data_IF_796339152471
#
_entry.id   IF_796339152471
#
_cell.length_a   1.000
_cell.length_b   1.000
_cell.length_c   1.000
_cell.angle_alpha   90.00
_cell.angle_beta   90.00
_cell.angle_gamma   90.00
#
_symmetry.space_group_name_H-M   'P 1'
#
loop_
_entity.id
_entity.type
_entity.pdbx_description
1 polymer ?
#
# COMPACT_ATOMS: atom_id res chain seq x y z
N UNK A 1 9.37 6.90 -23.72
CA UNK A 1 9.22 6.05 -21.85
C UNK A 1 8.30 5.77 -21.43
N UNK A 2 7.96 4.45 -21.15
CA UNK A 2 6.85 3.80 -21.08
C UNK A 2 6.40 3.87 -19.43
N UNK A 3 5.14 4.78 -19.54
CA UNK A 3 4.99 5.29 -17.87
C UNK A 3 4.11 4.64 -17.07
N UNK A 4 3.38 3.11 -18.02
CA UNK A 4 2.23 2.56 -17.10
C UNK A 4 2.51 1.62 -17.52
N UNK A 5 2.18 0.33 -16.66
CA UNK A 5 2.76 -0.91 -16.45
C UNK A 5 1.87 -1.88 -16.17
N UNK A 6 1.73 -3.45 -16.52
CA UNK A 6 1.30 -4.54 -16.57
C UNK A 6 1.50 -4.66 -14.89
N UNK A 7 1.01 -5.68 -14.18
CA UNK A 7 0.93 -6.27 -13.10
C UNK A 7 2.37 -7.27 -13.50
N UNK A 8 2.99 -7.84 -14.37
CA UNK A 8 3.45 -9.12 -14.65
C UNK A 8 4.52 -8.00 -15.19
N UNK A 9 4.82 -7.03 -15.83
CA UNK A 9 5.94 -6.47 -16.21
C UNK A 9 6.91 -5.20 -14.73
N UNK A 10 5.64 -5.43 -13.81
CA UNK A 10 6.41 -4.51 -12.43
C UNK A 10 7.26 -5.94 -11.72
N UNK A 11 6.27 -6.86 -11.97
CA UNK A 11 7.10 -8.15 -11.52
C UNK A 11 8.33 -8.74 -12.03
N UNK A 12 8.31 -8.53 -12.77
CA UNK A 12 9.57 -8.85 -13.70
C UNK A 12 10.71 -7.98 -13.70
N UNK A 13 10.36 -6.34 -13.15
CA UNK A 13 11.06 -5.27 -13.29
C UNK A 13 11.93 -5.42 -12.06
N UNK A 14 10.99 -5.81 -10.95
CA UNK A 14 11.30 -6.03 -8.86
C UNK A 14 12.01 -7.21 -9.48
N UNK A 15 11.95 -8.13 -10.14
CA UNK A 15 12.93 -9.77 -9.88
C UNK A 15 13.69 -9.36 -10.58
N UNK A 16 14.27 -8.74 -11.42
CA UNK A 16 15.75 -8.19 -12.26
C UNK A 16 16.46 -7.71 -11.17
N UNK A 17 15.79 -6.76 -10.27
CA UNK A 17 16.17 -5.40 -8.78
C UNK A 17 16.56 -6.37 -8.08
N UNK A 18 15.77 -7.68 -7.69
CA UNK A 18 16.16 -8.62 -6.63
C UNK A 18 17.41 -9.31 -6.92
N UNK A 19 17.28 -9.74 -8.12
CA UNK A 19 18.58 -10.78 -8.55
C UNK A 19 19.95 -9.84 -8.28
N UNK A 20 19.76 -8.27 -8.88
CA UNK A 20 20.89 -7.59 -8.53
C UNK A 20 21.30 -7.50 -7.59
N UNK A 21 20.35 -7.04 -6.13
CA UNK A 21 20.70 -6.97 -4.67
C UNK A 21 21.19 -8.17 -3.99
N UNK A 22 21.62 -9.06 -4.87
CA UNK A 22 21.92 -10.48 -4.34
C UNK A 22 20.73 -10.97 -3.68
N UNK A 23 19.38 -10.86 -3.75
CA UNK A 23 18.21 -11.43 -2.97
C UNK A 23 17.69 -10.69 -2.23
N UNK A 24 18.09 -9.08 -2.11
CA UNK A 24 17.43 -8.36 -0.61
C UNK A 24 16.18 -7.85 -1.51
N UNK A 25 14.81 -8.54 -1.06
CA UNK A 25 13.69 -7.75 -1.29
C UNK A 25 13.45 -7.36 -0.05
N UNK A 26 14.14 -7.01 0.76
CA UNK A 26 13.44 -6.53 2.18
C UNK A 26 14.22 -5.02 2.01
N UNK A 27 15.15 -4.48 0.93
CA UNK A 27 15.59 -3.58 0.89
C UNK A 27 14.33 -2.65 -0.12
N UNK A 28 14.02 -3.42 -0.67
CA UNK A 28 12.76 -2.55 -1.82
C UNK A 28 11.68 -2.21 -1.08
N UNK A 29 11.35 -2.70 0.22
CA UNK A 29 9.98 -3.07 0.89
C UNK A 29 10.71 -1.82 1.71
N UNK A 30 11.52 -1.75 2.62
CA UNK A 30 12.09 -0.64 3.12
C UNK A 30 11.79 1.00 2.15
N UNK A 31 12.69 0.91 1.34
CA UNK A 31 12.69 1.83 0.40
C UNK A 31 11.54 2.69 0.09
N UNK A 32 10.54 1.47 -0.14
CA UNK A 32 9.21 2.17 -0.69
C UNK A 32 8.05 2.39 0.32
N UNK A 33 8.46 1.86 1.90
CA UNK A 33 7.41 2.28 2.77
C UNK A 33 8.35 3.64 3.28
N UNK A 34 9.75 3.80 3.35
CA UNK A 34 10.29 5.02 3.60
C UNK A 34 9.85 6.22 2.98
N UNK A 35 9.57 6.09 1.69
CA UNK A 35 9.30 7.04 0.48
C UNK A 35 8.01 7.18 0.37
N UNK A 36 6.94 6.15 1.11
CA UNK A 36 6.11 6.68 1.14
C UNK A 36 5.60 7.15 2.01
N UNK A 37 6.28 7.11 3.35
CA UNK A 37 6.07 8.12 4.41
C UNK A 37 6.39 9.24 4.70
N UNK A 38 7.57 9.42 3.39
CA UNK A 38 7.53 11.18 3.33
C UNK A 38 6.98 11.61 2.66
N UNK A 39 6.36 11.05 1.59
CA UNK A 39 4.92 11.86 0.72
C UNK A 39 3.68 11.98 1.65
N UNK A 40 3.67 10.85 2.84
CA UNK A 40 2.59 11.03 3.98
C UNK A 40 3.07 12.41 4.56
N UNK A 41 3.23 12.58 4.98
CA UNK A 41 4.22 13.38 5.35
C UNK A 41 3.29 15.12 5.21
N UNK A 42 3.95 15.30 4.00
CA UNK A 42 3.87 16.28 3.46
C UNK A 42 2.18 16.33 2.68
N UNK A 43 1.68 15.20 2.26
CA UNK A 43 -0.24 15.59 2.15
C UNK A 43 -0.94 15.68 4.01
N UNK A 44 -0.36 15.41 4.79
CA UNK A 44 -1.42 15.35 5.84
C UNK A 44 -1.30 15.92 6.98
N UNK A 45 -0.26 16.92 7.02
CA UNK A 45 -0.23 17.96 7.95
C UNK A 45 -0.73 17.77 9.40
N UNK A 46 0.60 16.75 10.40
CA UNK A 46 0.35 16.69 11.13
C UNK A 46 -1.05 15.84 12.07
N UNK A 47 -1.77 15.30 10.74
CA UNK A 47 -3.20 14.83 11.30
C UNK A 47 -2.92 13.57 11.94
N UNK A 48 -3.26 12.99 12.94
CA UNK A 48 -3.57 11.51 13.35
C UNK A 48 -3.82 10.59 12.05
N UNK A 49 -2.49 9.49 11.91
CA UNK A 49 -2.55 8.28 11.04
C UNK A 49 -3.30 7.09 11.39
N UNK A 50 -4.22 6.76 10.63
CA UNK A 50 -4.63 5.25 10.72
C UNK A 50 -3.60 4.53 10.04
N UNK A 51 -3.08 3.43 9.79
CA UNK A 51 -2.71 2.59 8.78
C UNK A 51 -3.39 0.99 9.07
N UNK A 52 -4.07 0.51 7.80
CA UNK A 52 -4.31 -0.58 8.04
C UNK A 52 -3.84 -1.46 7.21
N UNK A 53 -3.22 -2.19 7.39
CA UNK A 53 -2.45 -3.47 6.98
C UNK A 53 -2.80 -4.95 6.31
N UNK A 54 -2.99 -5.49 5.64
CA UNK A 54 -3.42 -6.74 5.21
C UNK A 54 -2.07 -7.95 5.04
N UNK A 55 -2.64 -8.89 4.47
CA UNK A 55 -1.79 -9.69 4.78
C UNK A 55 -0.32 -10.06 3.77
N UNK A 56 0.07 -9.34 2.81
CA UNK A 56 0.90 -9.19 1.64
C UNK A 56 1.93 -8.61 1.97
N UNK A 57 2.60 -8.31 1.15
CA UNK A 57 3.81 -7.34 1.16
C UNK A 57 3.30 -5.42 1.35
N UNK A 58 2.25 -5.26 0.36
CA UNK A 58 1.48 -4.04 0.77
C UNK A 58 1.40 -4.13 2.17
N UNK A 59 0.79 -4.57 3.05
CA UNK A 59 0.73 -4.62 4.45
C UNK A 59 2.02 -4.58 5.20
N UNK A 60 3.61 -5.08 4.80
CA UNK A 60 4.61 -5.14 4.96
C UNK A 60 5.16 -3.74 5.08
N UNK A 61 5.03 -2.95 3.75
CA UNK A 61 5.03 -1.37 3.34
C UNK A 61 4.32 -0.87 4.33
N UNK A 62 3.16 -1.18 4.71
CA UNK A 62 2.47 -0.26 5.89
C UNK A 62 3.18 -0.61 7.08
N UNK A 63 3.61 -1.50 7.70
CA UNK A 63 4.52 -1.49 9.07
C UNK A 63 5.94 -0.96 8.91
N UNK A 64 6.84 -0.94 7.57
CA UNK A 64 7.65 0.51 7.58
C UNK A 64 7.44 2.11 7.47
N UNK A 65 5.76 2.37 6.89
CA UNK A 65 5.12 3.82 6.47
C UNK A 65 5.33 4.39 8.30
N UNK A 66 4.88 2.86 9.10
CA UNK A 66 4.16 3.20 10.47
C UNK A 66 5.28 3.36 11.46
N UNK A 67 6.02 2.56 11.18
CA UNK A 67 7.86 3.13 12.17
C UNK A 67 8.10 4.32 11.42
N UNK A 68 8.35 4.41 10.71
CA UNK A 68 9.01 5.87 10.28
C UNK A 68 8.31 7.18 10.26
N UNK A 69 7.00 7.10 10.36
CA UNK A 69 5.88 7.83 10.93
C UNK A 69 5.87 8.77 12.08
N UNK A 70 6.09 6.80 13.27
CA UNK A 70 5.96 6.82 14.38
C UNK A 70 7.26 7.79 14.90
N UNK A 71 8.59 7.43 14.32
CA UNK A 71 9.77 8.04 14.81
C UNK A 71 9.92 9.30 14.44
N UNK A 72 8.76 9.74 13.48
CA UNK A 72 8.52 11.16 13.30
C UNK A 72 7.66 12.08 13.94
N UNK A 73 7.40 11.36 15.30
CA UNK A 73 6.38 12.14 16.15
C UNK A 73 5.07 12.23 15.79
N UNK A 74 4.34 11.50 14.59
CA UNK A 74 2.89 11.34 14.47
C UNK A 74 2.10 10.37 15.23
N UNK A 75 1.07 11.07 15.23
CA UNK A 75 0.27 10.09 16.41
C UNK A 75 -0.21 8.85 15.31
N UNK A 76 0.55 7.36 15.55
CA UNK A 76 0.16 6.47 14.73
C UNK A 76 -0.53 5.37 15.35
N UNK A 77 -1.68 5.22 14.50
CA UNK A 77 -2.64 3.63 15.26
C UNK A 77 -2.32 2.35 13.61
N UNK A 78 -1.79 1.16 14.34
CA UNK A 78 -1.73 0.54 13.66
C UNK A 78 -2.85 -0.59 13.53
N UNK A 79 -3.79 -1.04 12.56
CA UNK A 79 -4.99 -1.89 12.29
C UNK A 79 -3.96 -3.24 11.06
N UNK A 80 -4.46 -4.56 11.62
CA UNK A 80 -3.39 -5.11 10.99
C UNK A 80 -3.99 -6.86 11.44
N UNK A 81 -3.72 -7.58 10.66
CA UNK A 81 -4.18 -9.41 10.51
C UNK A 81 -3.14 -9.74 11.92
N UNK A 82 -3.75 -11.11 12.33
CA UNK A 82 -2.49 -12.10 13.55
C UNK A 82 -1.25 -12.15 12.96
N UNK A 83 0.17 -12.04 13.47
CA UNK A 83 1.04 -12.26 12.66
C UNK A 83 0.70 -13.71 12.25
N UNK A 84 0.27 -14.70 12.18
CA UNK A 84 0.35 -16.11 11.51
C UNK A 84 0.30 -15.89 10.00
N UNK A 85 -0.44 -14.57 9.78
CA UNK A 85 -0.93 -14.29 8.75
C UNK A 85 0.29 -13.70 7.75
N UNK A 86 1.59 -13.28 8.06
CA UNK A 86 2.44 -12.86 7.77
C UNK A 86 3.49 -13.79 7.04
N UNK A 87 3.90 -13.56 6.16
CA UNK A 87 5.39 -14.45 5.67
C UNK A 87 6.56 -13.50 5.22
N UNK A 88 7.30 -14.15 4.64
CA UNK A 88 8.88 -13.25 3.99
C UNK A 88 8.78 -12.12 4.69
N UNK A 89 8.57 -11.06 3.92
CA UNK A 89 9.52 -9.62 4.16
C UNK A 89 8.36 -8.84 4.67
N UNK A 90 6.98 -9.33 4.86
CA UNK A 90 6.35 -8.52 5.35
C UNK A 90 5.85 -9.48 7.02
N UNK A 91 6.47 -10.36 7.07
CA UNK A 91 6.53 -10.96 8.42
C UNK A 91 8.07 -9.93 9.26
N UNK A 92 9.17 -9.95 8.16
CA UNK A 92 10.08 -9.13 9.25
C UNK A 92 10.15 -8.20 9.44
N UNK A 93 8.65 -7.07 8.36
CA UNK A 93 8.39 -5.69 8.48
C UNK A 93 7.32 -6.01 9.52
N UNK A 94 6.92 -6.50 10.40
CA UNK A 94 5.86 -6.99 11.27
C UNK A 94 6.02 -7.35 12.50
N UNK A 95 8.03 -7.84 12.51
CA UNK A 95 8.50 -8.24 13.83
C UNK A 95 9.60 -7.48 14.33
N UNK A 96 9.58 -6.18 12.86
CA UNK A 96 10.42 -4.70 13.56
C UNK A 96 9.64 -3.38 13.68
N UNK A 97 7.95 -3.78 13.86
CA UNK A 97 7.40 -2.54 14.11
C UNK A 97 6.88 -2.61 15.48
N UNK A 98 7.19 -0.94 15.78
CA UNK A 98 7.77 -0.32 17.10
C UNK A 98 6.24 -0.30 17.94
N UNK A 99 5.43 -0.02 16.76
CA UNK A 99 4.14 0.18 17.21
C UNK A 99 3.28 -0.98 17.81
N UNK A 100 2.24 -0.62 18.94
CA UNK A 100 1.56 -1.94 19.44
C UNK A 100 0.44 -1.51 18.16
N UNK A 101 0.19 -2.69 17.94
CA UNK A 101 -1.17 -2.84 16.87
C UNK A 101 -2.35 -3.87 17.64
N UNK A 102 -3.46 -3.48 16.38
CA UNK A 102 -4.86 -3.49 16.84
C UNK A 102 -5.20 -4.75 15.79
N UNK A 103 -6.34 -5.58 16.00
CA UNK A 103 -6.80 -6.73 15.53
C UNK A 103 -7.19 -5.61 14.10
N UNK A 104 -7.84 -5.95 12.62
CA UNK A 104 -8.06 -5.33 11.77
C UNK A 104 -9.79 -5.04 12.09
N UNK A 105 -10.14 -6.44 12.23
CA UNK A 105 -11.79 -6.68 12.96
C UNK A 105 -12.28 -5.44 13.70
N UNK A 106 -11.10 -5.16 14.43
CA UNK A 106 -11.60 -3.82 15.44
C UNK A 106 -11.67 -2.33 15.06
N UNK A 107 -11.01 -2.52 13.65
CA UNK A 107 -10.89 -1.21 13.19
C UNK A 107 -11.94 -0.25 13.03
N UNK A 108 -12.03 1.19 13.60
CA UNK A 108 -12.54 2.18 13.82
C UNK A 108 -12.36 3.32 13.23
N UNK A 109 -13.40 3.75 12.22
CA UNK A 109 -13.42 5.21 11.34
C UNK A 109 -13.06 6.38 12.42
N UNK A 110 -11.83 7.24 12.23
CA UNK A 110 -12.11 8.63 13.68
C UNK A 110 -12.23 9.53 12.90
N UNK A 111 -13.18 10.28 13.30
CA UNK A 111 -13.25 11.96 12.53
C UNK A 111 -11.84 12.55 12.50
N UNK A 112 -11.52 13.27 11.86
CA UNK A 112 -10.23 14.29 11.42
C UNK A 112 -8.94 13.38 11.91
N UNK A 113 -9.13 11.96 11.19
CA UNK A 113 -7.73 11.11 11.02
C UNK A 113 -7.77 10.95 9.51
N UNK A 114 -6.48 10.69 9.24
CA UNK A 114 -6.34 10.28 7.86
C UNK A 114 -5.95 8.61 7.59
N UNK A 115 -6.62 8.24 6.75
CA UNK A 115 -6.18 6.16 6.86
C UNK A 115 -5.06 5.94 5.65
N UNK A 116 -3.71 5.68 5.98
CA UNK A 116 -3.54 4.42 5.08
C UNK A 116 -3.96 3.38 4.60
N UNK A 117 -4.23 2.93 3.44
CA UNK A 117 -4.75 1.40 2.90
C UNK A 117 -3.48 1.08 2.43
N UNK A 118 -2.81 -0.33 3.24
CA UNK A 118 -2.32 -0.87 2.94
C UNK A 118 -2.55 -2.50 2.85
N UNK A 119 -3.62 -2.44 2.08
CA UNK A 119 -4.79 -4.25 2.88
C UNK A 119 -4.21 -4.98 1.06
N UNK A 120 -4.40 -4.73 0.24
CA UNK A 120 -3.87 -5.17 -1.34
C UNK A 120 -3.13 -4.13 -2.23
N UNK A 121 -1.92 -4.54 -2.44
CA UNK A 121 -1.75 -3.86 -3.58
C UNK A 121 -1.72 -4.71 -5.08
N UNK A 122 -1.14 -5.25 -6.04
CA UNK A 122 -1.39 -5.90 -7.48
C UNK A 122 -1.28 -7.28 -7.11
N UNK A 123 -1.09 -7.74 -6.19
CA UNK A 123 -0.76 -9.19 -5.96
C UNK A 123 -2.57 -10.11 -5.78
N UNK A 124 -3.48 -8.98 -5.18
CA UNK A 124 -4.96 -9.39 -5.19
C UNK A 124 -4.95 -9.88 -6.62
N UNK A 125 -5.64 -11.32 -6.37
CA UNK A 125 -6.56 -11.70 -7.67
C UNK A 125 -7.92 -12.49 -7.22
N UNK A 126 -8.12 -12.52 -6.61
CA UNK A 126 -9.48 -13.21 -5.69
C UNK A 126 -10.67 -11.98 -4.95
N UNK A 127 -11.61 -11.78 -5.43
CA UNK A 127 -12.71 -11.34 -5.01
C UNK A 127 -12.64 -11.34 -3.09
N UNK A 128 -12.54 -9.44 -2.76
CA UNK A 128 -12.51 -9.64 -1.70
C UNK A 128 -13.91 -9.73 -0.34
N UNK A 129 -14.17 -10.87 0.41
CA UNK A 129 -14.67 -11.00 1.43
C UNK A 129 -14.88 -10.86 2.87
N UNK A 130 -15.59 -10.81 3.72
CA UNK A 130 -15.65 -11.20 5.46
C UNK A 130 -15.25 -10.18 5.87
N UNK A 131 -14.62 -9.95 6.96
CA UNK A 131 -13.70 -9.35 7.59
C UNK A 131 -13.15 -8.09 7.16
N UNK A 132 -12.14 -8.00 5.81
CA UNK A 132 -11.59 -7.21 4.95
C UNK A 132 -12.75 -6.42 4.15
N UNK A 133 -13.93 -6.47 3.84
CA UNK A 133 -14.99 -6.02 2.60
C UNK A 133 -15.12 -5.32 3.98
N UNK A 134 -15.76 -5.93 5.34
CA UNK A 134 -16.15 -4.93 6.10
C UNK A 134 -15.49 -3.65 6.27
N UNK A 135 -14.15 -3.96 6.63
CA UNK A 135 -13.08 -3.28 6.94
C UNK A 135 -12.87 -2.26 5.63
N UNK A 136 -13.15 -2.37 4.44
CA UNK A 136 -13.19 -1.51 3.38
C UNK A 136 -13.94 -0.41 3.22
N UNK A 137 -15.60 -1.04 3.17
CA UNK A 137 -16.79 -0.36 3.21
C UNK A 137 -17.37 0.54 4.70
N UNK A 138 -16.31 0.66 5.78
CA UNK A 138 -16.02 1.23 6.77
C UNK A 138 -14.64 2.66 6.74
N UNK A 139 -14.01 2.31 5.94
CA UNK A 139 -13.09 2.76 5.32
C UNK A 139 -13.73 3.98 4.38
N UNK A 140 -14.14 3.50 3.62
CA UNK A 140 -14.74 4.42 2.31
C UNK A 140 -16.03 5.55 2.54
N UNK A 141 -16.20 5.50 4.30
CA UNK A 141 -17.70 5.87 4.86
C UNK A 141 -16.57 7.70 5.80
N UNK A 142 -15.29 7.28 5.24
CA UNK A 142 -14.19 8.51 5.95
C UNK A 142 -13.89 9.68 4.81
N UNK A 143 -13.09 10.56 4.97
CA UNK A 143 -13.35 11.64 4.14
C UNK A 143 -11.65 12.03 3.34
N UNK A 144 -10.80 10.89 4.00
CA UNK A 144 -9.45 11.10 3.31
C UNK A 144 -9.00 9.57 3.38
N UNK A 145 -8.61 9.58 2.37
CA UNK A 145 -7.73 8.10 2.11
C UNK A 145 -6.30 7.75 1.58
N UNK A 146 -5.52 7.37 1.75
CA UNK A 146 -4.37 7.42 0.88
C UNK A 146 -3.70 5.83 0.67
N UNK A 147 -4.00 5.46 -0.73
CA UNK A 147 -3.68 4.30 -1.23
C UNK A 147 -2.45 3.66 -1.33
N UNK A 148 -1.69 2.56 -0.61
CA UNK A 148 -0.31 2.26 -1.62
C UNK A 148 -0.68 1.23 -2.39
N UNK A 149 0.52 1.51 -3.00
CA UNK A 149 0.33 1.32 -4.46
C UNK A 149 -0.63 0.78 -5.40
N UNK A 150 -1.68 0.67 -5.14
CA UNK A 150 -3.41 0.44 -6.17
C UNK A 150 -4.48 0.75 -4.50
N UNK A 151 -5.39 1.24 -4.97
CA UNK A 151 -6.57 1.10 -3.98
C UNK A 151 -6.92 -0.30 -3.74
N UNK A 152 -7.04 -0.53 -2.79
CA UNK A 152 -7.13 -2.09 -2.27
C UNK A 152 -8.77 -2.48 -2.54
N UNK A 153 -8.41 -3.86 -3.32
CA UNK A 153 -9.58 -4.47 -4.52
C UNK A 153 -9.80 -3.79 -5.46
N UNK A 154 -8.88 -3.05 -6.02
CA UNK A 154 -8.38 -2.79 -7.96
C UNK A 154 -7.74 -3.28 -8.10
N UNK A 155 -8.46 -3.95 -9.68
CA UNK A 155 -7.39 -5.08 -10.19
C UNK A 155 -6.41 -4.51 -10.93
N UNK A 156 -4.80 -4.71 -11.12
CA UNK A 156 -3.83 -3.66 -11.53
C UNK A 156 -3.47 -4.23 -13.03
N UNK A 157 -4.31 -4.99 -14.04
CA UNK A 157 -4.61 -4.96 -14.89
C UNK A 157 -5.63 -4.25 -15.56
N UNK A 158 -6.82 -4.71 -15.01
CA UNK A 158 -8.20 -4.44 -15.90
C UNK A 158 -8.93 -2.55 -14.96
N UNK A 159 -8.20 -2.54 -14.31
CA UNK A 159 -8.72 -1.62 -12.86
C UNK A 159 -10.22 -2.27 -12.67
N UNK A 160 -10.89 -3.50 -13.03
CA UNK A 160 -12.22 -3.71 -12.29
C UNK A 160 -12.14 -3.78 -10.80
N UNK A 161 -13.04 -3.79 -10.57
CA UNK A 161 -13.71 -4.11 -8.66
C UNK A 161 -13.45 -5.33 -8.73
N UNK A 162 -12.59 -6.28 -7.50
CA UNK A 162 -12.63 -7.31 -6.99
C UNK A 162 -13.50 -7.33 -5.37
N UNK A 163 -14.98 -7.53 -5.98
CA UNK A 163 -15.94 -7.93 -4.91
C UNK A 163 -15.82 -6.52 -4.10
N UNK A 164 -15.39 -5.42 -3.69
CA UNK A 164 -15.17 -3.99 -3.24
C UNK A 164 -13.81 -3.35 -3.07
N UNK A 165 -13.80 -2.09 -3.14
CA UNK A 165 -12.58 -1.35 -3.17
C UNK A 165 -12.75 0.07 -2.61
N UNK A 166 -11.60 0.67 -2.33
CA UNK A 166 -11.12 1.52 -1.32
C UNK A 166 -11.34 2.61 -2.56
N UNK A 167 -11.91 3.07 -1.63
CA UNK A 167 -12.49 4.81 -2.78
C UNK A 167 -11.00 5.93 -2.37
N UNK A 168 -9.94 5.86 -2.61
CA UNK A 168 -8.86 6.98 -2.01
C UNK A 168 -8.85 8.07 -2.61
N UNK A 169 -8.43 9.08 -2.30
CA UNK A 169 -8.14 10.52 -2.34
C UNK A 169 -6.61 10.32 -2.89
N UNK A 170 -5.88 10.01 -2.59
CA UNK A 170 -4.40 9.75 -3.28
C UNK A 170 -4.14 8.08 -3.67
N UNK A 171 -3.25 8.31 -4.21
CA UNK A 171 -2.69 6.91 -4.69
C UNK A 171 -0.88 6.78 -4.49
N UNK A 172 0.33 6.15 -3.93
CA UNK A 172 1.04 6.22 -3.99
C UNK A 172 1.76 4.74 -4.63
N UNK A 173 1.24 5.21 -5.89
CA UNK A 173 2.14 4.12 -7.05
C UNK A 173 3.29 4.00 -6.87
N UNK A 174 3.41 2.43 -6.55
CA UNK A 174 5.03 2.54 -6.44
C UNK A 174 5.35 2.29 -7.43
N UNK A 175 6.76 2.56 -7.81
CA UNK A 175 7.57 2.37 -9.14
C UNK A 175 7.28 3.26 -9.91
N UNK A 176 5.57 3.07 -10.29
CA UNK A 176 5.31 3.09 -11.75
C UNK A 176 3.74 2.91 -11.64
N UNK A 177 3.17 3.79 -12.81
CA UNK A 177 1.49 3.22 -12.41
C UNK A 177 1.29 1.93 -13.51
N UNK A 178 0.52 1.72 -12.90
CA UNK A 178 -0.50 0.08 -13.39
C UNK A 178 -1.59 0.31 -14.55
N UNK A 179 -1.53 -0.44 -15.07
CA UNK A 179 -2.61 -0.39 -16.37
C UNK A 179 -4.19 -0.05 -15.41
N UNK A 180 -4.40 -0.41 -14.58
CA UNK A 180 -4.94 -0.66 -13.79
C UNK A 180 -6.02 1.07 -13.03
N UNK A 181 -4.62 1.99 -12.57
CA UNK A 181 -4.82 2.97 -12.43
C UNK A 181 -5.82 4.02 -13.63
N UNK A 182 -5.53 3.67 -14.77
CA UNK A 182 -5.81 4.26 -16.25
C UNK A 182 -7.09 3.93 -16.62
N UNK A 183 -7.73 2.69 -16.29
CA UNK A 183 -8.54 2.20 -16.56
C UNK A 183 -10.08 2.39 -15.58
N UNK A 184 -11.57 2.79 -16.23
CA UNK A 184 -12.48 2.61 -15.29
C UNK A 184 -13.16 1.50 -14.73
N UNK A 185 -13.60 0.77 -13.13
CA UNK A 185 -13.81 2.25 -12.63
C UNK A 185 -12.13 2.11 -12.07
N UNK A 186 -11.01 2.00 -11.89
CA UNK A 186 -9.49 1.99 -11.09
C UNK A 186 -9.50 3.27 -11.20
N UNK A 187 -9.36 4.08 -12.68
CA UNK A 187 -8.83 5.32 -12.54
C UNK A 187 -9.99 6.13 -11.59
N UNK A 188 -11.32 6.63 -11.86
CA UNK A 188 -11.95 7.12 -10.60
C UNK A 188 -11.63 6.42 -9.19
N UNK A 189 -11.21 5.46 -8.89
CA UNK A 189 -10.85 5.06 -7.61
C UNK A 189 -9.60 5.40 -7.02
N UNK A 190 -8.78 5.63 -7.93
CA UNK A 190 -7.24 5.89 -7.98
C UNK A 190 -7.11 7.50 -7.32
N UNK A 191 -8.42 8.07 -8.10
CA UNK A 191 -8.08 9.76 -8.05
C UNK A 191 -6.59 10.25 -8.41
N UNK A 192 -6.30 11.38 -7.42
CA UNK A 192 -4.55 11.55 -7.74
C UNK A 192 -3.41 10.99 -7.65
N UNK A 193 -3.24 10.55 -8.54
CA UNK A 193 -1.63 9.37 -8.68
C UNK A 193 -0.58 10.21 -8.48
N UNK A 194 0.53 9.59 -7.26
CA UNK A 194 1.92 9.64 -7.20
C UNK A 194 2.65 8.54 -7.26
N UNK A 195 3.77 8.62 -8.12
CA UNK A 195 4.33 7.63 -8.38
C UNK A 195 5.60 8.12 -7.61
N UNK A 196 5.73 6.79 -6.70
CA UNK A 196 7.02 6.97 -5.42
C UNK A 196 8.00 6.19 -6.24
N UNK A 197 9.08 6.32 -5.87
CA UNK A 197 10.34 5.86 -6.31
C UNK A 197 10.97 5.43 -4.73
N UNK A 198 10.98 3.76 -5.37
CA UNK A 198 11.32 2.40 -4.68
C UNK A 198 12.86 2.00 -4.64
N UNK A 199 14.03 2.97 -5.80
CA UNK A 199 14.78 2.42 -5.33
C UNK A 199 15.12 1.67 -6.37
N UNK A 200 14.51 1.17 -7.41
CA UNK A 200 14.51 0.34 -8.79
C UNK A 200 15.08 1.29 -9.97
N UNK A 201 16.29 0.48 -10.55
CA UNK A 201 17.03 1.21 -11.39
C UNK A 201 16.45 1.80 -12.71
N UNK A 202 16.18 2.80 -12.78
CA UNK A 202 15.71 3.26 -14.14
C UNK A 202 16.04 3.02 -15.80
N UNK A 203 17.16 1.84 -15.72
CA UNK A 203 17.57 1.40 -16.77
C UNK A 203 16.48 0.05 -17.03
N UNK A 204 15.71 -0.16 -16.30
CA UNK A 204 14.67 -1.23 -16.48
C UNK A 204 13.60 -1.04 -16.92
N UNK A 205 12.91 0.42 -17.24
CA UNK A 205 11.97 1.12 -17.41
C UNK A 205 12.09 0.94 -19.03
N UNK A 206 12.66 0.58 -19.92
CA UNK A 206 12.64 0.77 -21.46
C UNK A 206 13.18 -0.17 -22.11
N UNK A 207 12.61 -1.79 -22.29
CA UNK A 207 12.23 -2.14 -23.59
C UNK A 207 10.88 -2.50 -23.82
#
# INVERSE_FOLDING_TARGET
>A
MKKVFSVEEIKEIESREFRKRGGDSFSLMVNAGVNCAKKIIKLVKKKPIIIVCGPGNNGGDGFIIGNYLHEKEYKVEVFCLQKKYYKGDALKAFKKLKIKTQNISKFKARKNSVIIDCIFGTGLNKPISGTLKSVILRMNKLNKIISIDIPSGINGDTGKILGCAVKAHTTLALHAKKIGHTLNPGKKFSRKIIVVDIGISKKFNYK
#
